data_IF_714048508886
#
_entry.id   IF_714048508886
#
_cell.length_a   1.000
_cell.length_b   1.000
_cell.length_c   1.000
_cell.angle_alpha   90.00
_cell.angle_beta   90.00
_cell.angle_gamma   90.00
#
_symmetry.space_group_name_H-M   'P 1'
#
loop_
_entity.id
_entity.type
_entity.pdbx_description
1 polymer ?
#
# COMPACT_ATOMS: atom_id res chain seq x y z
N UNK A 1 -23.76 -16.75 -7.22
CA UNK A 1 -24.07 -15.38 -7.14
C UNK A 1 -22.32 -14.73 -7.56
N UNK A 2 -21.38 -15.44 -6.47
CA UNK A 2 -19.98 -15.40 -6.66
C UNK A 2 -19.82 -15.92 -8.06
N UNK A 3 -20.08 -17.31 -8.70
CA UNK A 3 -19.93 -17.61 -10.07
C UNK A 3 -20.23 -16.82 -11.34
N UNK A 4 -20.80 -16.20 -11.35
CA UNK A 4 -21.28 -14.90 -12.08
C UNK A 4 -20.01 -13.61 -12.15
N UNK A 5 -19.72 -13.01 -11.36
CA UNK A 5 -18.82 -11.55 -11.99
C UNK A 5 -17.19 -12.63 -12.10
N UNK A 6 -16.97 -13.29 -11.66
CA UNK A 6 -15.91 -14.12 -11.92
C UNK A 6 -15.56 -15.14 -13.30
N UNK A 7 -17.02 -15.59 -13.84
CA UNK A 7 -17.53 -16.01 -15.06
C UNK A 7 -17.47 -15.07 -16.24
N UNK A 8 -18.12 -13.86 -16.02
CA UNK A 8 -18.02 -12.91 -16.73
C UNK A 8 -17.08 -12.26 -17.42
N UNK A 9 -15.88 -11.59 -16.18
CA UNK A 9 -14.76 -11.30 -16.38
C UNK A 9 -14.08 -12.20 -16.98
N UNK A 10 -13.99 -13.75 -16.95
CA UNK A 10 -13.44 -14.97 -17.70
C UNK A 10 -13.79 -14.65 -18.85
N UNK A 11 -15.23 -15.06 -19.19
CA UNK A 11 -15.85 -14.85 -20.73
C UNK A 11 -14.86 -13.45 -21.68
N UNK A 12 -15.55 -12.43 -20.79
CA UNK A 12 -14.76 -11.24 -21.24
C UNK A 12 -13.22 -11.47 -22.04
N UNK A 13 -12.12 -11.58 -20.75
CA UNK A 13 -10.89 -11.93 -21.09
C UNK A 13 -10.46 -13.07 -22.47
N UNK A 14 -11.67 -13.78 -22.36
CA UNK A 14 -11.19 -14.83 -23.42
C UNK A 14 -11.42 -14.37 -25.20
N UNK A 15 -12.82 -13.75 -25.18
CA UNK A 15 -13.55 -13.17 -26.16
C UNK A 15 -12.22 -11.47 -26.33
N UNK A 16 -11.70 -10.88 -25.29
CA UNK A 16 -10.78 -9.99 -25.44
C UNK A 16 -9.54 -10.53 -26.11
N UNK A 17 -9.05 -11.52 -25.48
CA UNK A 17 -7.76 -12.22 -25.67
C UNK A 17 -7.81 -12.50 -27.52
N UNK A 18 -8.77 -13.01 -27.60
CA UNK A 18 -9.31 -13.43 -29.27
C UNK A 18 -9.49 -12.42 -30.36
N UNK A 19 -10.24 -11.54 -29.96
CA UNK A 19 -10.20 -10.49 -30.83
C UNK A 19 -9.05 -9.25 -31.03
N UNK A 20 -8.60 -9.19 -29.95
CA UNK A 20 -7.42 -7.90 -30.18
C UNK A 20 -5.77 -8.88 -30.78
N UNK A 21 -6.18 -10.71 -30.29
CA UNK A 21 -4.45 -10.82 -30.50
C UNK A 21 -4.90 -11.98 -31.33
N UNK A 22 -6.25 -12.90 -31.61
CA UNK A 22 -6.15 -14.02 -32.45
C UNK A 22 -6.26 -14.91 -31.14
N UNK A 23 -5.73 -15.18 -29.95
CA UNK A 23 -5.90 -16.08 -28.86
C UNK A 23 -6.86 -16.62 -28.35
N UNK A 24 -6.92 -18.03 -28.24
CA UNK A 24 -7.75 -18.66 -27.90
C UNK A 24 -7.81 -19.12 -26.43
N UNK A 25 -8.04 -18.02 -25.08
CA UNK A 25 -7.43 -18.96 -23.75
C UNK A 25 -8.49 -19.94 -23.34
N UNK A 26 -8.02 -21.06 -23.17
CA UNK A 26 -8.72 -21.97 -22.05
C UNK A 26 -9.36 -21.34 -20.66
N UNK A 27 -10.78 -21.78 -20.93
CA UNK A 27 -11.68 -21.46 -19.68
C UNK A 27 -10.90 -21.24 -18.11
N UNK A 28 -9.82 -22.45 -18.29
CA UNK A 28 -9.20 -22.94 -16.71
C UNK A 28 -8.61 -21.29 -16.38
N UNK A 29 -8.03 -21.40 -17.56
CA UNK A 29 -6.74 -19.84 -17.69
C UNK A 29 -7.14 -18.71 -17.63
N UNK A 30 -8.36 -18.43 -18.38
CA UNK A 30 -9.02 -17.05 -17.52
C UNK A 30 -9.49 -16.97 -16.34
N UNK A 31 -10.15 -17.78 -15.79
CA UNK A 31 -10.84 -17.82 -14.02
C UNK A 31 -9.46 -17.77 -13.69
N UNK A 32 -8.49 -18.30 -13.89
CA UNK A 32 -6.92 -17.86 -12.83
C UNK A 32 -6.30 -16.84 -13.15
N UNK A 33 -6.53 -16.47 -14.59
CA UNK A 33 -6.22 -14.82 -14.61
C UNK A 33 -6.87 -13.85 -14.20
N UNK A 34 -8.28 -14.11 -14.17
CA UNK A 34 -9.37 -12.97 -13.60
C UNK A 34 -9.00 -13.59 -11.91
N UNK A 35 -8.61 -14.45 -11.42
CA UNK A 35 -8.43 -14.14 -9.71
C UNK A 35 -6.89 -13.20 -9.62
N UNK A 36 -6.22 -13.77 -10.53
CA UNK A 36 -4.82 -12.64 -10.13
C UNK A 36 -5.28 -11.37 -10.37
N UNK A 37 -6.26 -11.29 -11.55
CA UNK A 37 -6.43 -9.65 -11.52
C UNK A 37 -7.14 -9.05 -9.81
N UNK A 38 -7.68 -10.02 -9.51
CA UNK A 38 -8.73 -9.60 -8.52
C UNK A 38 -7.59 -9.74 -7.08
N UNK A 39 -6.27 -9.83 -7.07
CA UNK A 39 -5.02 -10.08 -6.17
C UNK A 39 -4.94 -11.52 -5.43
N UNK A 40 -5.67 -12.16 -6.12
CA UNK A 40 -5.25 -13.98 -5.68
C UNK A 40 -4.67 -14.41 -6.04
N UNK A 41 -4.05 -15.18 -5.33
CA UNK A 41 -2.76 -16.41 -6.34
C UNK A 41 -3.41 -17.40 -6.68
N UNK A 42 -4.47 -17.64 -6.78
CA UNK A 42 -5.15 -18.67 -7.37
C UNK A 42 -6.64 -18.83 -7.37
N UNK A 43 -7.22 -19.24 -8.40
CA UNK A 43 -9.05 -19.40 -8.48
C UNK A 43 -9.40 -20.00 -7.05
N UNK A 44 -8.63 -20.88 -6.21
CA UNK A 44 -9.31 -21.58 -5.61
C UNK A 44 -9.30 -20.90 -4.53
N UNK A 45 -7.88 -19.87 -4.33
CA UNK A 45 -7.77 -18.79 -3.48
C UNK A 45 -9.23 -17.72 -3.03
N UNK A 46 -9.76 -17.08 -4.12
CA UNK A 46 -10.35 -16.56 -4.62
C UNK A 46 -11.39 -16.90 -4.34
N UNK A 47 -11.97 -18.22 -4.60
CA UNK A 47 -13.52 -19.06 -3.78
C UNK A 47 -13.18 -19.18 -2.51
N UNK A 48 -12.08 -19.57 -1.85
CA UNK A 48 -11.74 -19.56 -0.36
C UNK A 48 -11.98 -18.12 0.45
N UNK A 49 -12.35 -17.62 -0.20
CA UNK A 49 -12.28 -15.82 0.21
C UNK A 49 -13.89 -15.83 0.94
N UNK A 50 -14.25 -16.02 2.26
CA UNK A 50 -15.14 -16.44 3.35
C UNK A 50 -15.07 -14.31 3.51
N UNK A 51 -13.99 -13.73 4.34
CA UNK A 51 -14.07 -12.76 4.60
C UNK A 51 -14.56 -11.43 4.04
N UNK A 52 -14.44 -11.31 2.40
CA UNK A 52 -14.14 -10.24 1.70
C UNK A 52 -14.35 -11.26 0.08
N UNK A 53 -15.61 -11.80 0.23
CA UNK A 53 -15.90 -12.19 -1.14
C UNK A 53 -16.48 -11.06 -2.12
N UNK A 54 -15.83 -11.74 -3.28
CA UNK A 54 -15.92 -10.54 -4.55
C UNK A 54 -17.66 -10.75 -5.07
N UNK A 55 -18.30 -11.39 -4.52
CA UNK A 55 -19.58 -10.64 -4.64
C UNK A 55 -20.26 -9.55 -3.78
N UNK A 56 -19.28 -8.76 -2.87
CA UNK A 56 -19.63 -7.81 -2.32
C UNK A 56 -19.20 -6.83 -3.20
N UNK A 57 -18.78 -6.81 -4.15
CA UNK A 57 -18.01 -5.63 -5.01
C UNK A 57 -19.43 -4.14 -5.37
N UNK A 58 -20.35 -4.55 -5.34
CA UNK A 58 -21.56 -3.84 -5.11
C UNK A 58 -21.44 -2.82 -3.88
N UNK A 59 -20.94 -3.60 -3.29
CA UNK A 59 -20.63 -2.33 -1.25
C UNK A 59 -19.39 -2.09 -1.32
N UNK A 60 -18.66 -1.58 -2.59
CA UNK A 60 -17.54 -1.24 -2.35
C UNK A 60 -17.39 0.47 -2.58
N UNK A 61 -16.93 1.03 -2.47
CA UNK A 61 -16.55 2.71 -2.30
C UNK A 61 -15.95 2.57 -3.51
N UNK A 62 -14.64 2.08 -3.18
CA UNK A 62 -13.12 2.29 -4.64
C UNK A 62 -13.28 1.06 -4.96
N UNK A 63 -12.96 0.73 -6.01
CA UNK A 63 -12.38 -0.23 -7.06
C UNK A 63 -10.59 0.20 -7.43
N UNK A 64 -9.70 -0.25 -6.90
CA UNK A 64 -8.30 -0.09 -7.01
C UNK A 64 -7.82 -1.61 -7.98
N UNK A 65 -7.17 -1.10 -8.95
CA UNK A 65 -6.64 -2.25 -9.82
C UNK A 65 -5.26 -2.67 -9.15
N UNK A 66 -5.28 -4.32 -8.81
CA UNK A 66 -4.21 -4.89 -8.42
C UNK A 66 -2.74 -4.31 -9.21
N UNK A 67 -1.42 -4.42 -8.47
CA UNK A 67 -0.19 -4.40 -9.16
C UNK A 67 0.14 -5.34 -9.89
N UNK A 68 0.58 -5.09 -11.28
CA UNK A 68 0.72 -6.02 -12.52
C UNK A 68 1.68 -7.13 -12.17
N UNK A 69 2.41 -6.50 -11.58
CA UNK A 69 3.95 -7.85 -10.51
C UNK A 69 3.21 -9.04 -10.50
N UNK A 70 2.40 -9.45 -9.38
CA UNK A 70 1.70 -10.52 -9.17
C UNK A 70 0.61 -11.02 -10.55
N UNK A 71 0.47 -10.30 -11.40
CA UNK A 71 -0.37 -10.66 -12.75
C UNK A 71 0.39 -11.43 -13.57
N UNK A 72 1.83 -10.85 -13.64
CA UNK A 72 3.13 -11.21 -14.81
C UNK A 72 3.88 -13.06 -14.11
N UNK A 73 3.54 -12.68 -12.87
CA UNK A 73 3.80 -13.74 -11.93
C UNK A 73 3.06 -15.10 -11.79
N UNK A 74 2.23 -14.97 -12.09
CA UNK A 74 1.05 -15.26 -12.38
C UNK A 74 0.93 -16.38 -13.79
N UNK A 75 1.06 -15.41 -14.36
CA UNK A 75 1.12 -15.63 -15.98
C UNK A 75 2.68 -16.68 -16.51
N UNK A 76 3.91 -16.35 -16.14
CA UNK A 76 4.50 -17.49 -15.59
C UNK A 76 4.54 -18.62 -15.20
N UNK A 77 3.56 -18.96 -14.55
CA UNK A 77 3.16 -20.07 -13.40
C UNK A 77 2.46 -21.36 -13.85
N UNK A 78 1.40 -21.19 -14.55
CA UNK A 78 0.31 -20.88 -15.12
C UNK A 78 1.02 -21.69 -16.29
N UNK A 79 1.62 -23.06 -16.58
CA UNK A 79 1.43 -23.95 -17.51
C UNK A 79 0.40 -23.99 -19.00
N UNK A 80 1.02 -24.32 -20.29
CA UNK A 80 -0.10 -24.13 -21.04
C UNK A 80 -0.78 -23.07 -21.54
N UNK A 81 0.02 -21.74 -20.84
CA UNK A 81 -0.67 -20.41 -21.61
C UNK A 81 0.07 -19.94 -22.95
N UNK A 82 -0.50 -19.70 -23.85
CA UNK A 82 -0.25 -19.17 -25.02
C UNK A 82 1.34 -18.05 -24.59
N UNK A 83 2.23 -18.25 -25.48
CA UNK A 83 3.82 -17.90 -25.19
C UNK A 83 3.70 -16.31 -25.93
N UNK A 84 2.43 -16.16 -26.46
CA UNK A 84 2.54 -14.42 -27.25
C UNK A 84 1.33 -13.96 -26.59
N UNK A 85 0.98 -14.02 -25.15
CA UNK A 85 0.24 -13.78 -24.19
C UNK A 85 0.44 -12.22 -23.80
N UNK A 86 0.01 -10.94 -23.94
CA UNK A 86 0.22 -9.67 -23.87
C UNK A 86 0.48 -9.92 -22.58
N UNK A 87 0.92 -8.32 -21.58
CA UNK A 87 0.68 -8.03 -20.37
C UNK A 87 -0.23 -7.13 -20.16
N UNK A 88 -1.13 -6.80 -21.71
CA UNK A 88 -1.93 -5.58 -21.27
C UNK A 88 -3.56 -6.29 -21.33
N UNK A 89 -4.09 -7.19 -20.88
CA UNK A 89 -5.21 -7.90 -20.57
C UNK A 89 -6.13 -7.53 -19.29
N UNK A 90 -5.85 -6.20 -19.06
CA UNK A 90 -6.40 -5.51 -17.55
C UNK A 90 -8.32 -4.96 -18.28
N UNK A 91 -8.03 -4.54 -19.87
CA UNK A 91 -9.39 -4.44 -20.19
C UNK A 91 -10.28 -5.20 -20.06
N UNK A 92 -9.38 -6.59 -20.93
CA UNK A 92 -10.68 -8.09 -20.95
C UNK A 92 -11.14 -8.31 -19.64
N UNK A 93 -10.32 -7.74 -18.50
CA UNK A 93 -10.78 -8.45 -17.89
C UNK A 93 -12.26 -8.03 -16.87
N UNK A 94 -11.47 -6.40 -16.74
CA UNK A 94 -12.55 -5.27 -15.99
C UNK A 94 -13.66 -4.91 -17.32
N UNK A 95 -13.52 -5.09 -18.06
CA UNK A 95 -14.65 -4.84 -18.83
C UNK A 95 -16.17 -5.14 -18.47
N UNK A 96 -16.59 -6.33 -17.87
CA UNK A 96 -17.76 -6.58 -17.35
C UNK A 96 -17.88 -5.86 -15.94
N UNK A 97 -17.12 -5.11 -15.49
CA UNK A 97 -17.26 -4.46 -14.37
C UNK A 97 -17.81 -3.12 -14.84
N UNK A 98 -17.47 -2.74 -15.94
CA UNK A 98 -17.71 -1.11 -16.36
C UNK A 98 -19.54 -1.50 -16.91
N UNK A 99 -20.80 -1.45 -16.04
CA UNK A 99 -21.96 -1.48 -16.76
C UNK A 99 -22.21 0.18 -17.21
N UNK A 100 -22.45 -0.15 -18.29
CA UNK A 100 -22.76 1.02 -19.37
C UNK A 100 -24.47 2.03 -18.93
N UNK A 101 -25.07 0.90 -18.04
CA UNK A 101 -26.72 0.88 -17.76
C UNK A 101 -26.55 1.41 -15.84
N UNK A 102 -25.33 0.78 -15.77
CA UNK A 102 -25.26 0.89 -13.86
C UNK A 102 -24.12 1.84 -13.77
N UNK A 103 -23.88 2.76 -13.99
CA UNK A 103 -22.84 4.31 -14.18
C UNK A 103 -21.82 4.04 -12.45
N UNK A 104 -22.23 3.46 -11.73
CA UNK A 104 -21.96 2.90 -10.47
C UNK A 104 -20.13 2.79 -10.63
N UNK A 105 -19.90 1.83 -11.51
CA UNK A 105 -18.29 1.26 -11.06
C UNK A 105 -17.10 2.24 -12.01
N UNK A 106 -17.82 2.76 -13.25
CA UNK A 106 -17.28 3.64 -13.90
C UNK A 106 -16.52 4.77 -12.99
N UNK A 107 -16.68 5.57 -12.01
CA UNK A 107 -16.78 6.45 -11.67
C UNK A 107 -15.52 6.61 -9.79
N UNK A 108 -15.29 4.94 -9.89
CA UNK A 108 -14.59 4.50 -8.66
C UNK A 108 -13.45 3.82 -9.03
N UNK A 109 -12.85 3.42 -10.24
CA UNK A 109 -12.11 3.15 -10.49
C UNK A 109 -10.80 3.62 -10.15
N UNK A 110 -9.42 2.87 -9.51
CA UNK A 110 -8.10 3.74 -9.23
C UNK A 110 -7.27 2.71 -9.85
N UNK A 111 -5.83 3.33 -10.23
CA UNK A 111 -5.23 2.55 -10.61
C UNK A 111 -4.10 2.46 -9.94
N UNK A 112 -4.13 2.64 -8.35
CA UNK A 112 -3.56 2.37 -7.59
C UNK A 112 -4.15 3.08 -6.06
N UNK A 113 -3.45 2.65 -4.92
CA UNK A 113 -3.98 3.15 -3.91
C UNK A 113 -3.14 4.97 -3.55
N UNK A 114 -2.03 4.78 -4.08
CA UNK A 114 -2.03 6.18 -3.99
C UNK A 114 -2.53 7.03 -4.67
N UNK A 115 -2.30 6.71 -5.91
CA UNK A 115 -3.16 7.95 -6.90
C UNK A 115 -5.00 8.14 -5.80
N UNK A 116 -5.32 7.26 -5.90
CA UNK A 116 -6.55 6.92 -4.85
C UNK A 116 -6.62 8.44 -3.75
N UNK A 117 -4.68 7.84 -2.95
CA UNK A 117 -5.13 9.40 -1.51
C UNK A 117 -5.02 10.22 -1.83
N UNK A 118 -4.36 10.74 -3.48
CA UNK A 118 -3.85 12.21 -3.92
C UNK A 118 -5.16 12.29 -3.71
N UNK A 119 -6.17 12.08 -4.87
CA UNK A 119 -7.61 12.53 -5.31
C UNK A 119 -8.05 12.72 -3.68
N UNK A 120 -8.23 12.13 -2.85
CA UNK A 120 -8.74 11.84 -1.09
C UNK A 120 -8.27 13.23 -0.84
N UNK A 121 -7.21 13.53 -0.60
CA UNK A 121 -6.37 14.26 -0.06
C UNK A 121 -6.80 15.71 -0.86
N UNK A 122 -6.88 15.94 -1.94
CA UNK A 122 -7.37 17.00 -2.92
C UNK A 122 -9.05 17.60 -2.57
N UNK A 123 -10.10 16.22 -2.42
CA UNK A 123 -11.27 16.55 -2.18
C UNK A 123 -11.66 16.61 -0.62
N UNK A 124 -10.52 16.52 0.08
CA UNK A 124 -10.80 16.82 1.86
C UNK A 124 -9.82 18.78 1.50
N UNK A 125 -8.57 19.10 0.83
CA UNK A 125 -8.49 19.83 0.53
C UNK A 125 -9.60 21.11 0.39
N UNK A 126 -9.94 20.60 -0.62
CA UNK A 126 -11.36 21.42 -1.47
C UNK A 126 -12.20 21.81 -0.59
N UNK A 127 -12.54 21.04 0.42
CA UNK A 127 -13.80 20.88 1.39
C UNK A 127 -13.55 21.88 2.48
N UNK A 128 -12.33 22.36 2.46
CA UNK A 128 -11.53 22.98 3.47
C UNK A 128 -11.67 24.57 3.10
N UNK A 129 -12.72 25.49 4.39
CA UNK A 129 -13.14 26.94 3.66
C UNK A 129 -11.51 27.82 4.39
N UNK A 130 -10.64 27.07 4.67
CA UNK A 130 -9.19 27.80 5.11
C UNK A 130 -8.38 27.34 3.58
N UNK A 131 -8.38 26.49 3.08
CA UNK A 131 -7.58 26.19 1.81
C UNK A 131 -7.53 27.56 0.75
N UNK A 132 -6.84 28.11 0.69
CA UNK A 132 -6.50 29.43 -0.53
C UNK A 132 -6.36 28.72 -1.85
N UNK A 133 -6.88 29.20 -3.11
CA UNK A 133 -7.30 28.70 -4.37
C UNK A 133 -5.90 28.49 -4.55
N UNK A 134 -4.96 29.26 -4.09
CA UNK A 134 -3.55 29.76 -4.50
C UNK A 134 -2.77 29.52 -3.81
N UNK A 135 -2.70 28.63 -2.83
CA UNK A 135 -1.80 26.94 -2.41
C UNK A 135 -1.32 26.46 -3.42
N UNK A 136 -0.19 26.48 -3.18
CA UNK A 136 0.71 25.29 -4.33
C UNK A 136 1.23 23.97 -3.72
N UNK A 137 1.17 22.65 -4.08
CA UNK A 137 1.90 21.94 -3.23
C UNK A 137 3.21 21.88 -3.68
N UNK A 138 4.16 22.09 -2.90
CA UNK A 138 5.66 22.11 -3.21
C UNK A 138 6.12 20.56 -2.81
N UNK A 139 5.53 19.89 -2.13
CA UNK A 139 6.24 18.49 -1.83
C UNK A 139 5.14 17.82 -1.32
N UNK A 140 5.04 16.52 -2.07
CA UNK A 140 3.92 15.78 -1.42
C UNK A 140 4.68 13.98 -1.48
N UNK A 141 4.13 13.41 -0.81
CA UNK A 141 4.05 11.35 -0.78
C UNK A 141 3.07 11.28 -0.56
N UNK A 142 2.93 9.52 -0.55
CA UNK A 142 1.93 9.25 -0.22
C UNK A 142 2.47 7.54 0.43
N UNK A 143 1.89 6.89 1.68
CA UNK A 143 2.77 5.89 2.08
C UNK A 143 1.11 4.94 2.48
N UNK A 144 1.60 3.42 1.81
CA UNK A 144 0.47 2.59 1.99
C UNK A 144 0.64 2.07 2.98
N UNK A 145 -0.34 1.31 4.08
CA UNK A 145 0.18 0.35 4.88
C UNK A 145 -1.00 -0.47 5.06
N UNK A 146 -0.55 -1.98 5.05
CA UNK A 146 -1.75 -2.82 5.13
C UNK A 146 -1.75 -3.41 6.08
N UNK A 147 -3.20 -3.74 7.56
CA UNK A 147 -3.19 -4.14 8.40
C UNK A 147 -4.36 -5.26 8.02
N UNK A 148 -4.15 -6.85 7.71
CA UNK A 148 -5.10 -8.08 7.37
C UNK A 148 -5.88 -7.21 6.51
N UNK A 149 -7.43 -6.93 6.73
CA UNK A 149 -8.41 -6.04 6.00
C UNK A 149 -8.96 -4.83 6.27
N UNK A 150 -8.03 -3.44 6.40
CA UNK A 150 -7.79 -2.16 6.60
C UNK A 150 -6.50 -1.96 5.63
N UNK A 151 -6.50 -0.93 5.21
CA UNK A 151 -5.40 -0.64 4.44
C UNK A 151 -5.29 1.19 5.03
N UNK A 152 -4.38 1.34 5.79
CA UNK A 152 -3.75 2.92 5.69
C UNK A 152 -3.32 3.80 4.31
N UNK A 153 -3.74 4.75 4.12
CA UNK A 153 -3.40 5.45 2.76
C UNK A 153 -2.61 6.79 3.84
N UNK A 154 -1.23 6.87 4.05
CA UNK A 154 -1.47 8.62 4.62
C UNK A 154 -0.32 9.55 3.05
N UNK A 155 -1.08 10.56 3.16
CA UNK A 155 -0.73 11.62 2.58
C UNK A 155 -0.40 12.42 3.11
N UNK A 156 1.22 13.03 2.63
CA UNK A 156 2.20 14.23 3.27
C UNK A 156 2.00 14.99 2.37
N UNK A 157 1.75 16.58 2.37
CA UNK A 157 1.77 17.51 1.80
C UNK A 157 1.94 18.69 2.25
N UNK A 158 3.46 19.82 1.94
CA UNK A 158 3.94 20.25 1.88
C UNK A 158 3.62 21.67 1.11
N UNK A 159 2.09 22.54 1.44
CA UNK A 159 1.74 23.42 0.72
C UNK A 159 2.75 24.84 1.13
N UNK A 160 2.52 25.77 -0.22
CA UNK A 160 3.21 26.97 0.08
C UNK A 160 2.09 28.36 -0.85
N UNK A 161 1.91 29.34 0.31
CA UNK A 161 1.28 30.46 -0.18
C UNK A 161 2.12 31.26 -0.82
N UNK A 162 2.09 31.45 -2.31
CA UNK A 162 3.21 32.80 -3.01
C UNK A 162 3.02 34.04 -2.67
N UNK A 163 1.17 33.92 -2.65
CA UNK A 163 0.89 35.78 -2.36
C UNK A 163 1.34 36.07 -0.88
N UNK A 164 1.36 35.48 0.42
CA UNK A 164 1.53 35.62 1.44
C UNK A 164 3.57 35.43 1.58
N UNK A 165 4.20 34.79 0.77
CA UNK A 165 5.14 35.35 0.17
C UNK A 165 6.28 36.22 -0.51
N UNK A 166 5.09 36.65 -1.25
CA UNK A 166 5.51 38.07 -1.89
C UNK A 166 5.66 38.84 -1.20
N UNK A 167 4.40 39.33 -0.05
CA UNK A 167 3.98 39.96 1.21
C UNK A 167 5.32 40.07 2.19
N UNK A 168 5.29 39.24 2.63
CA UNK A 168 6.12 39.35 3.83
C UNK A 168 7.66 38.82 4.07
N UNK A 169 8.17 38.22 2.31
CA UNK A 169 9.80 37.79 2.17
C UNK A 169 10.27 37.14 2.44
N UNK A 170 9.62 36.02 3.50
CA UNK A 170 9.64 34.80 3.78
C UNK A 170 8.50 33.56 3.57
N UNK A 171 8.82 32.61 2.80
CA UNK A 171 8.27 30.96 2.69
C UNK A 171 7.02 30.80 3.45
N UNK A 172 6.08 30.93 3.82
CA UNK A 172 4.87 30.57 4.62
C UNK A 172 4.49 29.10 3.87
N UNK A 173 5.12 28.37 4.62
CA UNK A 173 4.71 26.84 4.37
C UNK A 173 4.08 26.76 5.09
N UNK A 174 2.79 24.58 4.90
CA UNK A 174 1.67 24.63 5.72
C UNK A 174 2.56 23.39 5.55
N UNK A 175 2.57 22.60 6.57
CA UNK A 175 2.50 21.15 6.44
C UNK A 175 0.42 20.37 6.73
N UNK A 176 0.69 19.45 5.88
CA UNK A 176 -0.63 18.42 5.76
C UNK A 176 -0.22 17.36 6.04
N UNK A 177 -0.60 16.68 6.86
CA UNK A 177 -0.78 15.15 6.80
C UNK A 177 -2.01 14.49 7.02
N UNK A 178 -2.72 13.64 6.00
CA UNK A 178 -4.21 12.71 5.87
C UNK A 178 -4.28 11.37 5.66
N UNK A 179 -4.83 10.63 6.35
CA UNK A 179 -4.98 9.44 6.46
C UNK A 179 -5.91 9.08 6.42
N UNK A 180 -6.31 8.28 5.56
CA UNK A 180 -7.76 7.89 4.84
C UNK A 180 -7.54 5.74 5.37
N UNK A 181 -8.48 5.48 6.13
CA UNK A 181 -8.33 3.93 6.60
C UNK A 181 -9.69 3.49 5.75
N UNK A 182 -8.83 2.64 4.87
CA UNK A 182 -10.10 1.86 4.42
C UNK A 182 -9.78 0.47 4.82
N UNK A 183 -11.17 0.08 4.22
CA UNK A 183 -11.82 -1.67 4.46
C UNK A 183 -11.93 -2.24 3.09
N UNK A 184 -11.40 -3.13 3.27
CA UNK A 184 -11.55 -4.21 2.31
C UNK A 184 -12.61 -4.86 2.50
N UNK A 185 -13.77 -4.93 1.21
CA UNK A 185 -15.31 -5.31 1.69
C UNK A 185 -15.51 -6.52 0.17
N UNK A 186 -14.74 -6.49 -0.63
CA UNK A 186 -15.12 -7.53 -2.05
C UNK A 186 -13.35 -7.92 -2.59
N UNK A 187 -13.24 -8.62 -2.76
CA UNK A 187 -11.84 -9.29 -3.23
C UNK A 187 -10.63 -8.85 -2.72
N UNK A 188 -9.36 -8.08 -3.44
CA UNK A 188 -8.67 -7.14 -3.22
C UNK A 188 -8.33 -6.01 -3.47
N UNK A 189 -9.40 -5.95 -4.07
CA UNK A 189 -9.75 -4.72 -5.12
C UNK A 189 -10.83 -3.77 -4.66
N UNK A 190 -12.04 -4.27 -4.16
CA UNK A 190 -13.23 -3.59 -3.41
C UNK A 190 -12.82 -3.04 -2.05
N UNK A 191 -12.99 -1.77 -1.67
CA UNK A 191 -12.68 -0.61 -0.39
C UNK A 191 -13.53 -0.05 0.07
N UNK A 192 -14.02 -0.05 1.21
CA UNK A 192 -14.52 1.31 1.19
C UNK A 192 -13.75 2.01 2.83
N UNK A 193 -14.23 3.72 2.44
CA UNK A 193 -13.42 4.81 3.65
C UNK A 193 -14.38 4.09 5.21
N UNK A 194 -13.37 4.33 5.91
CA UNK A 194 -14.18 4.00 7.33
C UNK A 194 -13.96 5.12 8.24
N UNK A 195 -12.86 5.87 8.00
CA UNK A 195 -12.17 7.12 9.08
C UNK A 195 -11.11 8.02 7.91
N UNK A 196 -11.36 9.21 8.49
CA UNK A 196 -10.24 9.72 8.15
C UNK A 196 -9.73 11.38 9.11
N UNK A 197 -8.65 11.30 9.11
CA UNK A 197 -7.70 11.86 10.19
C UNK A 197 -7.18 13.01 9.24
N UNK A 198 -6.93 13.85 9.96
CA UNK A 198 -6.14 15.06 8.98
C UNK A 198 -5.52 15.41 10.21
N UNK A 199 -3.87 16.15 9.70
CA UNK A 199 -3.38 17.26 10.93
C UNK A 199 -2.56 18.15 10.08
N UNK A 200 -2.61 19.49 10.82
CA UNK A 200 -1.88 20.58 9.48
C UNK A 200 -0.79 21.42 11.06
N UNK A 201 0.12 21.54 10.52
CA UNK A 201 1.09 22.44 11.66
C UNK A 201 1.91 23.61 10.34
N UNK A 202 3.10 24.11 10.99
CA UNK A 202 3.56 25.22 10.28
C UNK A 202 4.87 24.59 9.17
N UNK A 203 5.07 23.50 9.55
CA UNK A 203 5.86 22.21 8.22
C UNK A 203 5.45 21.19 8.20
N UNK A 204 5.99 20.57 7.53
CA UNK A 204 5.72 19.08 7.23
C UNK A 204 5.90 18.13 8.36
N UNK A 205 6.89 18.10 8.18
CA UNK A 205 7.78 17.35 9.59
C UNK A 205 7.04 17.80 11.30
N UNK A 206 6.66 18.81 11.41
CA UNK A 206 5.73 19.06 12.77
C UNK A 206 4.52 18.04 11.92
N UNK A 207 4.21 18.33 11.18
CA UNK A 207 2.48 17.83 11.01
C UNK A 207 2.69 16.24 11.21
N UNK A 208 3.77 15.77 10.29
CA UNK A 208 4.36 14.31 10.74
C UNK A 208 3.83 13.86 12.35
N UNK A 209 5.08 14.78 12.88
CA UNK A 209 5.46 14.60 14.67
C UNK A 209 3.73 14.36 15.15
N UNK A 210 2.83 15.29 14.94
CA UNK A 210 2.11 15.72 15.43
C UNK A 210 0.60 14.69 15.00
N UNK A 211 0.57 14.08 14.16
CA UNK A 211 0.31 12.80 13.48
C UNK A 211 0.47 11.41 13.67
N UNK A 212 1.78 11.27 14.22
CA UNK A 212 2.54 10.14 15.14
C UNK A 212 1.81 10.12 16.09
N UNK A 213 1.79 11.15 17.45
CA UNK A 213 0.85 11.30 18.54
C UNK A 213 -0.24 10.66 18.51
N UNK A 214 -1.03 11.01 17.36
CA UNK A 214 -2.36 11.76 17.39
C UNK A 214 -2.83 9.65 16.70
N UNK A 215 -2.14 8.58 15.97
CA UNK A 215 -2.42 7.49 15.63
C UNK A 215 -1.70 6.75 17.19
N UNK A 216 -0.42 7.05 17.53
CA UNK A 216 -0.40 6.37 18.90
C UNK A 216 -1.68 6.27 19.77
N UNK A 217 -2.37 7.07 20.02
CA UNK A 217 -3.34 7.24 20.71
C UNK A 217 -4.70 6.57 20.39
N UNK A 218 -4.59 7.05 18.98
CA UNK A 218 -5.94 6.29 17.85
C UNK A 218 -5.88 4.31 18.61
N UNK A 219 -4.33 4.29 18.35
CA UNK A 219 -4.22 2.97 18.42
C UNK A 219 -4.39 2.74 19.77
N UNK A 220 -4.08 2.52 20.89
CA UNK A 220 -4.21 2.47 22.38
C UNK A 220 -5.40 2.83 22.71
N UNK A 221 -6.54 3.43 22.20
CA UNK A 221 -7.93 3.86 22.35
C UNK A 221 -8.46 2.69 22.06
N UNK A 222 -8.21 2.35 20.55
CA UNK A 222 -9.07 0.96 19.59
C UNK A 222 -9.14 0.06 20.50
N UNK A 223 -7.43 -0.53 21.11
CA UNK A 223 -7.61 -1.78 21.95
C UNK A 223 -7.89 -1.81 23.47
N UNK A 224 -8.80 -0.69 23.61
CA UNK A 224 -9.89 -0.58 24.65
C UNK A 224 -11.24 -1.11 24.52
N UNK A 225 -11.66 -1.04 22.93
CA UNK A 225 -13.01 -1.88 22.87
C UNK A 225 -12.86 -2.90 21.92
N UNK A 226 -12.42 -3.72 21.73
CA UNK A 226 -12.37 -4.91 21.48
C UNK A 226 -11.31 -5.95 21.71
N UNK A 227 -12.13 -6.90 23.18
CA UNK A 227 -11.31 -7.65 23.16
C UNK A 227 -11.81 -9.40 22.51
N UNK A 228 -10.76 -9.80 21.76
CA UNK A 228 -11.14 -10.91 21.14
C UNK A 228 -10.06 -11.30 20.70
N UNK A 229 -9.30 -12.48 20.77
CA UNK A 229 -7.66 -13.00 20.68
C UNK A 229 -7.83 -13.05 18.63
N UNK A 230 -7.04 -12.88 18.69
CA UNK A 230 -5.78 -14.11 17.57
C UNK A 230 -4.40 -13.62 17.99
N UNK A 231 -3.81 -13.76 18.17
CA UNK A 231 -2.02 -14.21 18.10
C UNK A 231 -1.57 -14.52 16.82
N UNK A 232 -1.57 -13.55 15.84
CA UNK A 232 -0.87 -13.37 14.54
C UNK A 232 0.76 -12.83 14.96
N UNK A 233 1.77 -13.47 15.21
CA UNK A 233 2.97 -12.80 15.86
C UNK A 233 3.54 -12.35 14.48
N UNK A 234 3.66 -11.00 14.37
CA UNK A 234 4.18 -9.85 13.54
C UNK A 234 5.31 -10.42 13.20
N UNK A 235 5.52 -10.23 11.50
CA UNK A 235 6.91 -9.64 10.69
C UNK A 235 7.41 -8.95 11.76
N UNK A 236 8.57 -9.60 12.46
CA UNK A 236 9.59 -9.08 13.37
C UNK A 236 9.97 -7.60 12.18
N UNK A 237 10.46 -6.47 12.74
CA UNK A 237 10.89 -5.91 11.79
C UNK A 237 12.71 -5.36 11.91
N UNK A 238 12.61 -4.99 10.99
CA UNK A 238 14.51 -4.77 11.10
C UNK A 238 15.08 -4.81 12.41
N UNK A 239 14.42 -3.67 12.83
CA UNK A 239 15.42 -3.21 14.27
C UNK A 239 15.07 -4.74 15.64
N UNK A 240 14.06 -5.35 15.69
CA UNK A 240 13.68 -6.53 16.46
C UNK A 240 14.14 -7.51 16.00
N UNK A 241 14.48 -8.11 14.35
CA UNK A 241 15.77 -9.05 13.86
C UNK A 241 16.77 -8.74 14.67
N UNK A 242 17.05 -7.15 14.54
CA UNK A 242 18.52 -7.03 14.63
C UNK A 242 18.46 -7.08 16.24
N UNK A 243 17.81 -7.01 17.16
CA UNK A 243 18.39 -7.12 18.51
C UNK A 243 18.53 -8.47 18.88
N UNK A 244 17.55 -9.49 17.95
CA UNK A 244 18.04 -11.32 18.27
C UNK A 244 19.64 -11.51 18.10
N UNK A 245 20.73 -10.78 17.40
CA UNK A 245 21.79 -10.37 16.55
C UNK A 245 22.74 -10.36 17.89
N UNK A 246 22.35 -9.52 19.20
CA UNK A 246 23.75 -8.87 19.64
C UNK A 246 24.18 -9.57 20.56
N UNK A 247 24.11 -10.80 20.58
CA UNK A 247 25.21 -12.18 20.94
C UNK A 247 26.24 -12.30 20.21
N UNK A 248 26.33 -11.89 18.75
CA UNK A 248 27.74 -12.05 17.96
C UNK A 248 28.36 -11.69 17.93
N UNK A 249 30.00 -12.91 18.01
CA UNK A 249 31.05 -11.79 17.96
C UNK A 249 31.43 -11.50 16.38
N UNK A 250 30.72 -10.63 15.98
CA UNK A 250 31.10 -10.34 14.44
C UNK A 250 30.46 -8.69 14.14
N UNK A 251 30.93 -7.63 13.18
CA UNK A 251 30.11 -6.56 12.90
C UNK A 251 28.90 -6.57 13.19
N UNK A 252 28.04 -7.13 12.79
CA UNK A 252 26.92 -7.47 13.04
C UNK A 252 26.30 -7.73 14.14
N UNK A 253 27.13 -7.83 15.00
CA UNK A 253 26.37 -8.38 16.71
C UNK A 253 26.90 -6.81 17.46
N UNK A 254 28.14 -5.99 17.00
CA UNK A 254 28.48 -4.91 17.23
C UNK A 254 27.44 -3.71 16.97
N UNK A 255 26.80 -3.93 15.46
CA UNK A 255 26.04 -2.97 15.24
C UNK A 255 24.48 -3.13 15.87
N UNK A 256 24.61 -3.74 16.80
CA UNK A 256 23.10 -4.92 17.37
C UNK A 256 23.23 -3.82 18.48
N UNK A 257 24.41 -4.08 18.80
CA UNK A 257 24.91 -3.49 20.59
C UNK A 257 25.00 -2.22 20.58
N UNK A 258 25.28 -1.45 19.18
CA UNK A 258 25.33 0.10 19.16
C UNK A 258 23.48 0.74 19.11
N UNK A 259 22.94 -0.29 18.47
CA UNK A 259 21.77 -0.06 18.34
C UNK A 259 21.35 0.29 19.54
N UNK A 260 21.55 -1.28 20.43
CA UNK A 260 20.54 -0.93 21.44
C UNK A 260 21.39 -0.04 22.75
N UNK A 261 22.11 0.72 22.56
CA UNK A 261 22.61 1.52 23.10
C UNK A 261 22.33 2.70 22.95
N UNK A 262 22.04 3.12 22.39
CA UNK A 262 21.53 4.31 20.91
C UNK A 262 20.11 4.33 21.35
N UNK A 263 19.85 5.47 22.58
CA UNK A 263 18.19 5.82 22.97
C UNK A 263 17.63 6.74 21.55
N UNK A 264 18.79 7.08 21.13
CA UNK A 264 17.55 8.25 19.60
C UNK A 264 18.04 6.81 18.41
N UNK A 265 18.51 5.76 18.83
CA UNK A 265 18.30 4.57 17.43
C UNK A 265 16.72 4.41 16.98
N UNK A 266 16.54 4.89 15.53
CA UNK A 266 15.25 5.01 15.33
C UNK A 266 14.29 4.27 14.28
N UNK A 267 12.96 3.52 14.56
CA UNK A 267 12.40 2.46 14.01
C UNK A 267 11.80 2.83 12.49
N UNK A 268 12.55 2.86 12.00
CA UNK A 268 12.52 2.73 10.54
C UNK A 268 12.10 1.52 9.52
N UNK A 269 11.34 2.38 8.37
CA UNK A 269 11.15 0.80 7.82
C UNK A 269 12.36 0.91 6.22
N UNK A 270 13.30 1.21 6.08
CA UNK A 270 13.63 1.37 4.83
C UNK A 270 14.90 1.25 4.96
N UNK A 271 15.96 0.80 4.31
CA UNK A 271 17.36 0.69 4.29
C UNK A 271 18.34 2.51 3.75
N UNK A 272 17.67 2.55 3.51
CA UNK A 272 17.86 4.29 2.92
C UNK A 272 17.94 5.17 4.50
N UNK A 273 16.99 4.82 5.09
CA UNK A 273 16.73 5.77 6.48
C UNK A 273 17.46 5.45 7.66
N UNK A 274 17.83 4.17 7.84
CA UNK A 274 19.00 3.63 8.33
C UNK A 274 20.27 4.00 7.70
N UNK A 275 20.61 4.74 6.82
CA UNK A 275 22.12 4.83 5.95
C UNK A 275 22.10 6.59 6.64
N UNK A 276 20.60 6.93 6.17
CA UNK A 276 21.33 8.65 6.79
C UNK A 276 20.87 8.80 8.01
N UNK A 277 20.44 8.13 9.25
CA UNK A 277 20.10 7.90 10.63
C UNK A 277 21.96 7.71 10.81
N UNK A 278 22.78 6.75 10.37
CA UNK A 278 23.83 6.52 10.54
C UNK A 278 25.07 7.49 9.84
N UNK A 279 24.55 8.07 8.98
CA UNK A 279 25.62 9.28 8.30
C UNK A 279 25.46 10.42 9.16
N UNK A 280 23.84 10.70 10.15
CA UNK A 280 23.54 11.77 10.75
C UNK A 280 24.41 11.87 12.27
N UNK A 281 25.32 10.39 12.69
CA UNK A 281 25.56 10.23 13.99
C UNK A 281 27.05 9.91 13.46
N UNK A 282 27.47 10.35 12.28
CA UNK A 282 29.42 10.17 11.93
C UNK A 282 29.40 8.81 12.14
N UNK A 283 28.68 7.78 11.77
CA UNK A 283 29.23 6.69 11.25
C UNK A 283 30.03 5.85 10.31
N UNK A 284 31.10 5.12 10.71
CA UNK A 284 31.75 4.97 10.13
C UNK A 284 31.73 4.15 8.59
N UNK A 285 32.09 4.21 7.33
CA UNK A 285 31.76 3.65 6.05
C UNK A 285 31.50 2.42 6.45
N UNK A 286 32.48 0.92 7.40
CA UNK A 286 32.62 0.14 7.80
C UNK A 286 31.08 -0.07 8.67
N UNK A 287 30.65 0.63 9.55
CA UNK A 287 29.00 0.35 10.32
C UNK A 287 27.86 0.47 9.57
N UNK A 288 28.51 1.62 8.18
CA UNK A 288 27.19 1.60 7.26
C UNK A 288 27.24 0.12 5.91
N UNK A 289 28.24 -0.08 5.23
CA UNK A 289 28.33 -1.26 5.04
C UNK A 289 28.04 -2.59 5.61
N UNK A 290 27.96 -2.45 7.02
CA UNK A 290 27.74 -3.86 7.69
C UNK A 290 26.05 -3.42 8.05
N UNK A 291 25.43 -2.72 8.11
CA UNK A 291 24.02 -2.32 8.38
C UNK A 291 23.23 -2.77 6.63
N UNK A 292 23.93 -2.75 5.57
CA UNK A 292 23.62 -2.87 4.68
C UNK A 292 23.41 -4.05 4.40
N UNK A 293 24.64 -5.02 4.54
CA UNK A 293 24.88 -6.56 4.73
C UNK A 293 23.92 -7.96 5.52
N UNK A 294 23.44 -7.09 6.86
CA UNK A 294 22.22 -7.32 7.94
C UNK A 294 21.31 -6.91 7.29
N UNK A 295 20.91 -5.69 6.44
CA UNK A 295 19.84 -5.91 5.66
C UNK A 295 19.62 -6.86 4.39
N UNK A 296 20.21 -7.16 3.69
CA UNK A 296 20.56 -8.23 2.88
C UNK A 296 20.26 -9.86 3.95
N UNK A 297 20.52 -9.84 4.73
CA UNK A 297 20.18 -10.91 5.85
C UNK A 297 18.94 -11.02 6.28
N UNK A 298 18.42 -9.97 6.71
CA UNK A 298 17.05 -9.87 7.36
C UNK A 298 16.19 -9.93 5.93
N UNK A 299 16.29 -9.60 4.95
CA UNK A 299 15.50 -9.95 3.98
C UNK A 299 15.44 -11.47 3.34
N UNK A 300 16.84 -11.63 3.59
CA UNK A 300 16.61 -13.60 3.40
C UNK A 300 16.51 -14.26 4.61
N UNK A 301 16.03 -13.53 5.91
CA UNK A 301 15.39 -14.38 6.83
C UNK A 301 14.00 -14.23 7.01
N UNK A 302 13.52 -13.21 6.26
CA UNK A 302 12.11 -13.23 6.20
C UNK A 302 11.62 -14.29 4.87
N UNK A 303 12.38 -13.98 3.78
CA UNK A 303 11.84 -15.05 3.09
C UNK A 303 12.13 -17.07 3.45
N UNK A 304 12.64 -16.77 4.63
CA UNK A 304 12.75 -18.07 5.10
C UNK A 304 12.09 -18.36 6.10
N UNK A 305 11.46 -17.46 6.92
CA UNK A 305 9.98 -17.27 7.39
C UNK A 305 8.80 -17.45 7.39
N UNK A 306 8.43 -17.22 5.83
CA UNK A 306 7.67 -17.58 5.14
C UNK A 306 7.86 -17.89 3.79
N UNK A 307 8.49 -19.26 3.90
CA UNK A 307 8.69 -20.08 2.78
C UNK A 307 7.37 -20.85 2.08
N UNK A 308 6.91 -20.47 0.83
CA UNK A 308 6.02 -20.51 -0.03
C UNK A 308 5.21 -21.78 0.16
#
# INVERSE_FOLDING_TARGET
MELEITKKCADSLRSFAQNNYGIQLKSSHAHELVAAYFGYSSRAALLADTKSPITNLRQAEFVVLTPTAPIKERCNELNGLPENLPHELVEGVYLPLYDENDKWILTQVWPNLEELGKVLADEHANLNPYHSPFQKIQRQGVKVEFENDLVGIVVFREYINPGLTLASGKNVVRGVVDVFNLKRVAGHIGYVQENHFSTEAETLDAAIMKMGDVYSKIITSAQNSTHAESVFESEPTFTEWLKKQKNRDSPLGDLAMDMLRDKTWPTLSTLETYRDYLHSKNASWQTVQTLERAWKSYKAFLARKNPA
#
